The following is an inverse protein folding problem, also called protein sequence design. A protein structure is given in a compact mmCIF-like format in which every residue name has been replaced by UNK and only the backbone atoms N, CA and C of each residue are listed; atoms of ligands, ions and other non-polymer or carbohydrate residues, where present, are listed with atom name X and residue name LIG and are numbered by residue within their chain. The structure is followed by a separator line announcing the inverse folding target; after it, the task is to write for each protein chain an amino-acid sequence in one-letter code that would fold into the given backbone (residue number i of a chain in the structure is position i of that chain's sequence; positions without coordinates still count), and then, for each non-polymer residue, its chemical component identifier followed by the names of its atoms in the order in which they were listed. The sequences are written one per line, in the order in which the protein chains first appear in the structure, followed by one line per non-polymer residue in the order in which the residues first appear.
data_IF_129568582994
#
_entry.id   IF_129568582994
#
_cell.length_a   1.000
_cell.length_b   1.000
_cell.length_c   1.000
_cell.angle_alpha   90.00
_cell.angle_beta   90.00
_cell.angle_gamma   90.00
#
_symmetry.space_group_name_H-M   'P 1'
#
loop_
_entity.id
_entity.type
_entity.pdbx_description
1 polymer ?
#
# COMPACT_ATOMS: atom_id res chain seq x y z
N UNK A 1 3.10 15.25 27.74
CA UNK A 1 3.08 14.39 26.36
C UNK A 1 3.90 15.28 25.35
N UNK A 2 5.26 14.44 25.27
CA UNK A 2 6.23 15.37 24.13
C UNK A 2 5.61 15.55 22.63
N UNK A 3 5.03 16.28 22.35
CA UNK A 3 4.82 16.52 21.13
C UNK A 3 5.64 16.29 20.13
N UNK A 4 5.40 15.14 18.95
CA UNK A 4 6.47 15.06 18.21
C UNK A 4 6.37 16.03 16.87
N UNK A 5 6.72 17.64 17.17
CA UNK A 5 6.65 17.93 16.16
C UNK A 5 8.05 17.49 14.92
N UNK A 6 7.56 16.67 14.23
CA UNK A 6 8.83 16.40 12.97
C UNK A 6 7.79 16.99 11.93
N UNK A 7 8.89 17.91 11.43
CA UNK A 7 8.22 18.64 9.60
C UNK A 7 7.78 17.73 9.22
N UNK A 8 7.00 17.75 7.92
CA UNK A 8 6.76 16.24 7.40
C UNK A 8 7.84 16.47 6.30
N UNK A 9 8.65 14.99 5.98
CA UNK A 9 9.91 14.92 5.33
C UNK A 9 9.35 14.69 3.63
N UNK A 10 10.49 15.68 3.65
CA UNK A 10 9.71 16.49 1.98
C UNK A 10 10.54 15.41 0.92
N UNK A 11 9.28 14.62 0.34
CA UNK A 11 9.55 13.27 -0.33
C UNK A 11 9.74 14.55 -2.27
N UNK A 12 11.17 13.47 -2.27
CA UNK A 12 11.65 13.97 -3.92
C UNK A 12 10.27 14.03 -5.04
N UNK A 13 10.26 14.60 -5.80
CA UNK A 13 9.00 14.54 -6.48
C UNK A 13 8.71 12.93 -7.64
N UNK A 14 10.36 12.56 -8.07
CA UNK A 14 10.07 10.96 -8.07
C UNK A 14 9.46 10.27 -7.28
N UNK A 15 9.14 10.80 -6.27
CA UNK A 15 8.69 9.45 -5.37
C UNK A 15 7.26 9.51 -4.86
N UNK A 16 6.32 10.75 -4.96
CA UNK A 16 5.39 11.00 -4.94
C UNK A 16 4.13 10.08 -5.74
N UNK A 17 4.39 9.74 -7.12
CA UNK A 17 3.97 8.82 -7.46
C UNK A 17 3.88 7.33 -6.74
N UNK A 18 4.35 6.85 -6.51
CA UNK A 18 4.35 5.70 -5.26
C UNK A 18 3.92 6.09 -4.18
N UNK A 19 4.10 7.17 -3.54
CA UNK A 19 3.35 7.75 -2.46
C UNK A 19 2.01 8.01 -2.08
N UNK A 20 1.24 8.00 -3.24
CA UNK A 20 0.39 8.26 -3.48
C UNK A 20 -0.68 6.99 -3.49
N UNK A 21 0.01 6.31 -4.52
CA UNK A 21 -0.51 5.11 -4.11
C UNK A 21 -0.73 4.07 -3.24
N UNK A 22 -0.12 4.41 -2.15
CA UNK A 22 -0.42 3.32 -0.27
C UNK A 22 -1.70 3.82 -0.01
N UNK A 23 -1.89 5.31 -0.31
CA UNK A 23 -3.10 5.47 -0.14
C UNK A 23 -4.52 4.98 -0.58
N UNK A 24 -4.31 4.33 -2.14
CA UNK A 24 -5.65 3.35 -1.84
C UNK A 24 -5.35 2.09 -1.62
N UNK A 25 -4.20 1.32 -1.09
CA UNK A 25 -4.25 0.45 -0.52
C UNK A 25 -4.50 0.14 1.63
N UNK A 26 -4.31 1.60 1.58
CA UNK A 26 -5.14 1.92 2.86
C UNK A 26 -6.54 2.34 2.93
N UNK A 27 -7.25 2.65 2.12
CA UNK A 27 -8.24 2.99 1.88
C UNK A 27 -8.88 1.74 1.55
N UNK A 28 -8.43 0.74 0.44
CA UNK A 28 -8.99 -0.61 0.86
C UNK A 28 -9.11 -1.36 1.88
N UNK A 29 -8.48 -1.22 3.08
CA UNK A 29 -8.03 -1.99 4.23
C UNK A 29 -8.52 -1.55 5.13
N UNK A 30 -9.16 -0.28 5.09
CA UNK A 30 -10.08 0.02 6.25
C UNK A 30 -11.18 -0.71 5.70
N UNK A 31 -11.86 -0.16 4.38
CA UNK A 31 -13.24 -0.98 4.08
C UNK A 31 -13.16 -2.39 4.26
N UNK A 32 -12.05 -3.36 3.77
CA UNK A 32 -12.26 -4.57 4.66
C UNK A 32 -12.42 -4.61 6.25
N UNK A 33 -11.52 -3.93 7.21
CA UNK A 33 -11.93 -3.69 8.43
C UNK A 33 -13.17 -3.17 8.89
N UNK A 34 -13.34 -2.38 8.54
CA UNK A 34 -15.22 -2.04 8.58
C UNK A 34 -16.34 -3.14 8.46
N UNK A 35 -15.76 -3.45 6.77
CA UNK A 35 -17.05 -4.00 6.60
C UNK A 35 -16.81 -5.58 7.46
N UNK A 36 -16.22 -5.96 8.15
CA UNK A 36 -16.19 -7.08 9.04
C UNK A 36 -17.35 -7.63 9.95
N UNK A 37 -17.80 -6.21 10.41
CA UNK A 37 -18.79 -6.41 11.33
C UNK A 37 -20.23 -5.98 10.40
N UNK A 38 -20.14 -6.23 9.28
CA UNK A 38 -21.70 -5.57 8.56
C UNK A 38 -22.00 -7.11 7.90
N UNK A 39 -23.39 -6.78 7.27
CA UNK A 39 -23.79 -7.85 6.74
C UNK A 39 -23.22 -8.45 5.52
N UNK A 40 -23.85 -9.73 5.46
CA UNK A 40 -23.02 -10.33 4.42
C UNK A 40 -22.89 -9.89 3.01
N UNK A 41 -24.42 -9.06 2.60
CA UNK A 41 -23.66 -8.47 1.35
C UNK A 41 -22.75 -7.42 1.55
N UNK A 42 -22.59 -7.20 2.61
CA UNK A 42 -21.50 -5.71 2.45
C UNK A 42 -20.05 -6.49 2.93
N UNK A 43 -19.98 -7.27 3.10
CA UNK A 43 -18.80 -7.85 3.57
C UNK A 43 -18.36 -8.37 2.21
N UNK A 44 -19.28 -9.56 1.05
CA UNK A 44 -18.92 -9.90 -0.43
C UNK A 44 -18.57 -8.57 -1.14
N UNK A 45 -19.86 -7.67 -1.38
CA UNK A 45 -19.24 -6.19 -1.55
C UNK A 45 -17.69 -5.58 -1.50
N UNK A 46 -17.39 -5.47 -0.05
CA UNK A 46 -16.01 -5.45 0.16
C UNK A 46 -14.72 -5.72 -0.23
N UNK A 47 -15.26 -7.45 -0.47
CA UNK A 47 -13.78 -8.04 -0.97
C UNK A 47 -13.79 -8.20 -2.74
N UNK A 48 -15.03 -8.09 -3.35
CA UNK A 48 -15.56 -7.78 -5.14
C UNK A 48 -14.72 -6.07 -5.42
N UNK A 49 -15.07 -5.07 -4.30
CA UNK A 49 -14.36 -3.88 -4.57
C UNK A 49 -12.50 -3.97 -4.17
N UNK A 50 -12.17 -4.85 -3.31
CA UNK A 50 -10.64 -4.76 -3.02
C UNK A 50 -10.40 -5.51 -4.09
N UNK A 51 -10.86 -6.78 -4.62
CA UNK A 51 -10.55 -7.79 -5.64
C UNK A 51 -9.97 -7.09 -7.00
N UNK A 52 -11.04 -5.93 -7.60
CA UNK A 52 -11.23 -5.08 -8.59
C UNK A 52 -9.51 -3.70 -8.32
N UNK A 53 -9.62 -3.14 -7.52
CA UNK A 53 -8.78 -2.58 -6.78
C UNK A 53 -7.06 -3.34 -6.29
N UNK A 54 -7.15 -4.46 -6.25
CA UNK A 54 -6.08 -5.23 -6.52
C UNK A 54 -5.50 -5.50 -8.21
N UNK A 55 -6.28 -6.17 -8.48
CA UNK A 55 -5.86 -6.10 -10.14
C UNK A 55 -5.68 -5.13 -10.82
N UNK A 56 -6.34 -3.82 -10.78
CA UNK A 56 -6.26 -2.63 -11.58
C UNK A 56 -4.40 -2.26 -10.78
N UNK A 57 -4.37 -1.63 -9.38
CA UNK A 57 -3.69 -0.37 -9.21
C UNK A 57 -2.65 -1.40 -8.43
N UNK A 58 -3.12 -2.30 -6.87
CA UNK A 58 -1.64 -2.48 -5.93
C UNK A 58 -0.89 -3.21 -6.45
N UNK A 59 -1.40 -4.34 -7.39
CA UNK A 59 -0.19 -5.50 -7.75
C UNK A 59 0.61 -4.33 -8.73
N UNK A 60 0.28 -3.34 -9.26
CA UNK A 60 1.08 -2.72 -10.55
C UNK A 60 1.86 -1.58 -9.37
N UNK A 61 1.51 -1.25 -8.49
CA UNK A 61 1.96 -0.80 -7.50
C UNK A 61 3.70 -1.35 -7.04
N UNK A 62 2.98 -2.75 -6.32
CA UNK A 62 4.10 -3.66 -6.09
C UNK A 62 5.13 -3.60 -6.70
N UNK A 63 4.90 -3.84 -8.57
CA UNK A 63 5.62 -4.00 -9.13
C UNK A 63 6.26 -3.09 -9.51
N UNK A 64 6.01 -2.13 -9.45
CA UNK A 64 6.82 -0.87 -9.81
C UNK A 64 8.12 -0.33 -8.38
N UNK A 65 7.56 -0.80 -7.09
CA UNK A 65 8.55 -0.80 -6.64
C UNK A 65 9.57 -1.20 -6.55
N UNK A 66 9.02 -2.88 -6.74
CA UNK A 66 10.25 -3.68 -7.23
C UNK A 66 10.86 -3.50 -7.95
N UNK A 67 10.83 -2.76 -9.37
CA UNK A 67 11.51 -2.86 -10.50
C UNK A 67 12.27 -1.82 -9.96
N UNK A 68 11.68 -0.15 -10.17
CA UNK A 68 12.38 1.06 -9.63
C UNK A 68 13.44 1.11 -8.49
N UNK A 69 12.53 0.45 -7.42
CA UNK A 69 13.90 0.91 -6.18
C UNK A 69 14.55 -0.18 -5.90
N UNK A 70 14.47 -1.19 -6.35
CA UNK A 70 15.54 -2.42 -6.00
C UNK A 70 16.97 -2.16 -6.32
N UNK A 71 17.31 -1.59 -7.71
CA UNK A 71 18.53 -0.94 -7.80
C UNK A 71 19.07 0.29 -7.03
N UNK A 72 18.34 0.63 -6.44
CA UNK A 72 18.42 1.71 -5.28
C UNK A 72 19.00 1.88 -4.07
N UNK A 73 18.63 0.41 -3.54
CA UNK A 73 18.34 -0.77 -1.91
C UNK A 73 19.54 -1.24 -1.54
N UNK A 74 19.90 -1.62 -0.24
CA UNK A 74 21.12 -2.07 0.00
C UNK A 74 20.11 -3.76 0.66
N UNK A 75 21.18 -5.16 0.23
CA UNK A 75 20.55 -6.02 0.10
C UNK A 75 19.51 -6.66 0.75
N UNK A 76 19.35 -6.08 1.91
CA UNK A 76 18.61 -6.03 3.10
C UNK A 76 17.75 -5.59 3.05
N UNK A 77 17.29 -4.42 2.51
CA UNK A 77 16.24 -3.87 1.94
C UNK A 77 15.10 -4.21 1.39
N UNK A 78 15.90 -5.04 0.36
CA UNK A 78 15.71 -5.17 -1.35
C UNK A 78 15.12 -6.60 -0.65
N UNK A 79 15.65 -7.73 0.34
CA UNK A 79 15.14 -8.89 0.72
C UNK A 79 13.83 -8.62 1.91
N UNK A 80 13.42 -7.60 2.35
CA UNK A 80 12.15 -7.28 3.33
C UNK A 80 11.37 -6.69 1.86
N UNK A 81 11.75 -6.25 1.39
CA UNK A 81 10.69 -6.06 0.33
C UNK A 81 10.37 -6.70 -0.42
N UNK A 82 10.66 -7.65 -1.00
CA UNK A 82 10.29 -8.85 -1.64
C UNK A 82 9.60 -10.08 -0.64
N UNK A 83 9.80 -10.21 0.54
CA UNK A 83 9.49 -10.90 1.35
C UNK A 83 7.88 -9.94 2.16
N UNK A 84 7.83 -8.71 1.96
CA UNK A 84 6.56 -7.97 2.60
C UNK A 84 5.65 -8.81 1.61
N UNK A 85 5.87 -8.23 0.00
CA UNK A 85 5.30 -8.60 -0.79
C UNK A 85 4.96 -9.69 -1.85
N UNK A 86 5.63 -10.50 -1.07
CA UNK A 86 4.99 -12.28 -1.31
C UNK A 86 4.04 -13.11 -0.46
N UNK A 87 3.51 -12.26 0.32
CA UNK A 87 2.61 -13.00 1.31
C UNK A 87 1.14 -12.56 0.90
#
# INVERSE_FOLDING_TARGET
MPSFEHAPLKRHEGLAPLSRDHYLGLVQARRLIQSADEDDVARRKAVAEFIDAWDRDIVTHFRDEERLLTGLMDDADQRRLFDEHAL
#
